data_IF_028226470605
#
_entry.id   IF_028226470605
#
_cell.length_a   1.000
_cell.length_b   1.000
_cell.length_c   1.000
_cell.angle_alpha   90.00
_cell.angle_beta   90.00
_cell.angle_gamma   90.00
#
_symmetry.space_group_name_H-M   'P 1'
#
loop_
_entity.id
_entity.type
_entity.pdbx_description
1 polymer ?
#
# COMPACT_ATOMS: atom_id res chain seq x y z
N UNK A 1 -12.42 12.23 3.44
CA UNK A 1 -11.91 13.64 3.25
C UNK A 1 -10.05 13.29 2.76
N UNK A 2 -9.78 14.14 1.81
CA UNK A 2 -8.81 14.18 0.69
C UNK A 2 -7.56 14.73 1.83
N UNK A 3 -6.31 13.47 2.82
CA UNK A 3 -5.90 14.72 3.35
C UNK A 3 -5.08 15.78 2.30
N UNK A 4 -4.82 17.28 2.59
CA UNK A 4 -4.81 18.13 2.04
C UNK A 4 -3.01 18.34 1.92
N UNK A 5 -2.68 17.63 0.46
CA UNK A 5 -1.43 16.97 0.23
C UNK A 5 -0.90 18.46 -0.47
N UNK A 6 -0.05 18.64 0.81
CA UNK A 6 1.27 19.51 0.38
C UNK A 6 2.26 19.62 -0.82
N UNK A 7 1.43 19.67 -2.12
CA UNK A 7 2.48 19.56 -3.45
C UNK A 7 3.78 21.06 -3.07
N UNK A 8 3.90 21.99 -2.13
CA UNK A 8 4.72 23.04 -1.89
C UNK A 8 6.40 22.43 -1.18
N UNK A 9 5.92 20.97 -0.95
CA UNK A 9 7.54 20.38 -0.54
C UNK A 9 7.90 19.54 -1.46
N UNK A 10 7.41 19.59 -2.56
CA UNK A 10 8.68 18.89 -4.05
C UNK A 10 9.44 19.86 -4.49
N UNK A 11 9.44 21.88 -4.19
CA UNK A 11 10.17 22.93 -4.14
C UNK A 11 11.33 22.49 -3.51
N UNK A 12 11.43 21.68 -2.82
CA UNK A 12 12.64 21.77 -2.00
C UNK A 12 13.13 20.18 -1.83
N UNK A 13 14.40 19.96 -2.46
CA UNK A 13 15.33 19.20 -2.19
C UNK A 13 15.86 18.26 -0.99
N UNK A 14 15.89 18.94 0.07
CA UNK A 14 16.20 18.70 0.79
C UNK A 14 15.11 19.12 2.58
N UNK A 15 15.52 18.75 3.68
CA UNK A 15 14.65 19.25 4.78
C UNK A 15 15.48 20.47 5.34
N UNK A 16 16.66 20.29 4.82
CA UNK A 16 17.44 21.60 5.02
C UNK A 16 16.85 22.90 4.21
N UNK A 17 16.72 22.65 2.83
CA UNK A 17 16.09 23.65 1.95
C UNK A 17 14.79 24.08 2.60
N UNK A 18 13.91 23.28 3.06
CA UNK A 18 12.87 23.66 2.97
C UNK A 18 12.52 24.75 4.61
N UNK A 19 13.54 24.24 5.53
CA UNK A 19 13.33 25.07 6.99
C UNK A 19 14.10 25.93 6.60
N UNK A 20 15.15 26.21 5.72
CA UNK A 20 15.49 27.82 5.12
C UNK A 20 14.79 28.71 4.51
N UNK A 21 13.74 27.95 3.80
CA UNK A 21 12.34 28.86 3.24
C UNK A 21 11.70 29.92 4.01
N UNK A 22 11.73 29.82 5.66
CA UNK A 22 11.17 30.10 6.37
C UNK A 22 12.67 30.79 7.00
N UNK A 23 13.46 30.98 6.88
CA UNK A 23 14.22 32.13 7.74
C UNK A 23 14.12 33.62 6.29
N UNK A 24 13.99 34.28 7.71
CA UNK A 24 13.64 36.20 7.26
C UNK A 24 15.26 36.51 7.00
N UNK A 25 14.76 37.93 6.47
CA UNK A 25 16.40 38.84 6.69
C UNK A 25 16.39 39.21 8.05
N UNK A 26 15.73 39.16 8.72
CA UNK A 26 15.57 39.90 9.94
C UNK A 26 16.46 38.80 11.20
N UNK A 27 16.47 37.66 10.22
CA UNK A 27 17.00 36.44 11.31
C UNK A 27 18.07 36.71 11.45
N UNK A 28 18.63 36.96 10.35
CA UNK A 28 20.63 37.14 10.10
C UNK A 28 20.96 38.33 10.85
N UNK A 29 20.11 39.42 10.90
CA UNK A 29 20.07 40.74 11.79
C UNK A 29 20.08 40.52 13.14
N UNK A 30 19.47 39.86 13.73
CA UNK A 30 19.06 39.57 15.14
C UNK A 30 19.71 38.35 15.50
N UNK A 31 20.03 37.69 14.76
CA UNK A 31 20.52 36.34 15.73
C UNK A 31 22.01 36.16 15.10
N UNK A 32 23.04 35.71 15.72
CA UNK A 32 24.59 35.97 15.33
C UNK A 32 24.77 34.56 14.39
N UNK A 33 24.03 33.48 15.02
CA UNK A 33 24.19 31.92 14.06
C UNK A 33 22.79 31.19 13.87
N UNK A 34 23.20 30.46 12.90
CA UNK A 34 22.32 29.65 11.57
C UNK A 34 21.92 28.65 12.84
N UNK A 35 22.12 27.99 14.23
CA UNK A 35 21.54 27.26 15.23
C UNK A 35 20.55 28.36 16.00
N UNK A 36 20.21 29.18 16.42
CA UNK A 36 19.09 30.18 17.09
C UNK A 36 18.06 30.22 16.01
N UNK A 37 18.56 30.25 15.03
CA UNK A 37 17.32 30.55 13.26
C UNK A 37 16.72 29.65 13.27
N UNK A 38 17.55 28.32 13.14
CA UNK A 38 16.52 27.08 13.21
C UNK A 38 15.69 26.35 13.94
N UNK A 39 15.85 26.84 15.40
CA UNK A 39 14.95 26.78 16.60
C UNK A 39 14.19 27.56 16.41
N UNK A 40 14.74 28.92 16.61
CA UNK A 40 13.15 29.69 16.34
C UNK A 40 12.26 29.04 14.73
N UNK A 41 12.89 28.98 13.89
CA UNK A 41 11.63 28.23 12.63
C UNK A 41 11.19 27.09 13.32
N UNK A 42 11.81 26.48 13.82
CA UNK A 42 11.32 24.70 14.23
C UNK A 42 10.34 25.08 15.17
N UNK A 43 10.08 25.80 15.69
CA UNK A 43 8.82 26.44 16.94
C UNK A 43 7.76 26.80 16.41
N UNK A 44 8.00 27.29 15.03
CA UNK A 44 6.59 27.73 14.48
C UNK A 44 6.05 28.90 14.55
N UNK A 45 6.59 29.90 15.69
CA UNK A 45 5.60 30.98 15.93
C UNK A 45 5.49 32.01 15.23
N UNK A 46 6.13 31.85 14.08
CA UNK A 46 5.80 32.72 12.39
C UNK A 46 4.91 32.13 11.53
N UNK A 47 4.72 31.16 11.54
CA UNK A 47 4.13 30.34 10.43
C UNK A 47 2.59 30.29 11.22
N UNK A 48 1.53 30.52 10.30
CA UNK A 48 0.20 29.88 10.56
C UNK A 48 0.13 28.45 9.64
N UNK A 49 0.95 27.97 8.72
CA UNK A 49 0.89 26.34 8.24
C UNK A 49 1.79 26.07 9.57
N UNK A 50 1.63 24.19 9.55
CA UNK A 50 1.91 23.37 10.27
C UNK A 50 3.62 23.38 9.56
N UNK A 51 4.49 23.64 10.37
CA UNK A 51 5.89 23.13 10.20
C UNK A 51 5.82 21.26 10.19
N UNK A 52 6.59 20.52 9.51
CA UNK A 52 7.13 19.21 9.54
C UNK A 52 8.46 19.21 10.26
N UNK A 53 8.68 18.05 10.80
CA UNK A 53 9.64 17.69 11.19
C UNK A 53 10.15 16.84 9.98
N UNK A 54 11.55 16.86 10.23
CA UNK A 54 12.70 15.97 9.07
C UNK A 54 12.18 14.73 8.79
N UNK A 55 11.56 13.81 9.76
CA UNK A 55 10.73 12.33 9.31
C UNK A 55 9.16 12.45 8.61
N UNK A 56 8.50 13.72 9.13
CA UNK A 56 7.18 13.79 8.51
C UNK A 56 7.20 14.53 6.98
N UNK A 57 8.25 15.61 6.91
CA UNK A 57 8.72 16.39 5.65
C UNK A 57 9.14 15.07 4.42
N UNK A 58 9.88 13.92 5.17
CA UNK A 58 10.56 13.24 3.89
C UNK A 58 9.93 12.27 3.19
N UNK A 59 8.27 11.53 4.78
CA UNK A 59 7.41 10.65 4.69
C UNK A 59 6.38 11.53 3.41
N UNK A 60 5.84 12.81 3.79
CA UNK A 60 4.87 13.64 2.89
C UNK A 60 5.80 13.80 1.62
N UNK A 61 6.99 14.42 1.29
CA UNK A 61 7.59 14.43 0.17
C UNK A 61 7.63 13.15 -0.51
N UNK A 62 8.17 12.15 -0.33
CA UNK A 62 8.22 10.68 -0.77
C UNK A 62 6.64 10.45 -1.47
N UNK A 63 5.36 10.86 -0.18
CA UNK A 63 4.09 10.36 -0.76
C UNK A 63 3.72 10.82 -1.68
N UNK A 64 4.46 12.08 -1.91
CA UNK A 64 3.59 13.19 -3.12
C UNK A 64 4.31 12.61 -4.59
N UNK A 65 5.94 12.52 -3.98
CA UNK A 65 6.53 11.47 -5.41
C UNK A 65 6.22 10.56 -6.17
N UNK A 66 5.47 9.66 -5.01
CA UNK A 66 5.34 8.67 -5.43
C UNK A 66 3.05 8.69 -6.00
N UNK A 67 2.83 9.54 -5.92
CA UNK A 67 1.61 10.28 -6.17
C UNK A 67 1.43 10.68 -7.79
N UNK A 68 3.13 11.34 -7.73
CA UNK A 68 3.42 12.34 -9.03
C UNK A 68 3.82 10.88 -9.53
N UNK A 69 4.62 10.13 -10.01
CA UNK A 69 4.90 9.23 -10.60
C UNK A 69 4.36 8.29 -11.41
N UNK A 70 2.80 7.71 -11.52
CA UNK A 70 2.27 6.44 -12.04
C UNK A 70 3.03 6.01 -12.48
N UNK A 71 3.45 6.57 -13.86
CA UNK A 71 4.54 6.36 -14.83
C UNK A 71 5.65 5.21 -14.53
N UNK A 72 5.63 4.81 -13.29
CA UNK A 72 7.23 4.20 -13.46
C UNK A 72 6.31 2.85 -12.60
N UNK A 73 5.38 3.09 -12.13
CA UNK A 73 3.89 1.52 -11.58
C UNK A 73 3.81 0.62 -12.72
N UNK A 74 3.55 1.52 -14.23
CA UNK A 74 3.14 0.40 -15.46
C UNK A 74 4.45 0.11 -16.17
N UNK A 75 5.24 0.46 -16.11
CA UNK A 75 6.90 0.12 -16.94
C UNK A 75 7.44 -1.33 -16.25
N UNK A 76 7.14 -2.09 -15.11
CA UNK A 76 7.57 -3.58 -14.82
C UNK A 76 6.49 -4.13 -14.39
N UNK A 77 6.23 -4.93 -15.35
CA UNK A 77 5.61 -6.45 -15.06
C UNK A 77 6.42 -7.44 -14.72
N UNK A 78 6.04 -7.94 -13.36
CA UNK A 78 6.97 -8.76 -12.58
C UNK A 78 6.44 -9.90 -13.52
N UNK A 79 5.20 -10.23 -13.63
CA UNK A 79 4.42 -11.40 -14.66
C UNK A 79 5.19 -11.63 -15.91
N UNK A 80 5.94 -11.10 -15.99
CA UNK A 80 6.86 -11.22 -17.51
C UNK A 80 7.90 -12.57 -16.95
N UNK A 81 8.27 -12.57 -15.81
CA UNK A 81 8.79 -13.40 -15.25
C UNK A 81 8.35 -14.50 -15.00
N UNK A 82 6.94 -14.82 -14.95
CA UNK A 82 6.47 -16.10 -14.68
C UNK A 82 6.66 -17.54 -15.77
N UNK A 83 7.70 -18.26 -15.51
CA UNK A 83 7.76 -19.64 -16.46
C UNK A 83 7.18 -20.93 -15.65
N UNK A 84 6.65 -20.42 -14.76
CA UNK A 84 5.51 -21.75 -14.12
C UNK A 84 4.46 -22.09 -14.84
N UNK A 85 3.68 -23.37 -14.02
CA UNK A 85 2.82 -24.09 -14.80
C UNK A 85 1.28 -23.45 -13.81
N UNK A 86 2.10 -22.90 -12.58
CA UNK A 86 0.71 -22.41 -11.43
C UNK A 86 -0.70 -21.72 -11.48
N UNK A 87 -2.06 -22.77 -11.85
CA UNK A 87 -2.76 -21.33 -11.94
C UNK A 87 -2.79 -19.94 -11.01
N UNK A 88 -2.82 -20.17 -9.85
CA UNK A 88 -2.75 -19.57 -9.18
C UNK A 88 -2.08 -17.72 -9.83
N UNK A 89 -0.20 -18.18 -9.82
CA UNK A 89 0.44 -16.99 -10.31
C UNK A 89 0.14 -16.63 -11.93
N UNK A 90 -0.59 -17.69 -12.59
CA UNK A 90 -0.98 -17.27 -14.17
C UNK A 90 -1.88 -16.19 -13.98
N UNK A 91 -2.87 -16.90 -12.96
CA UNK A 91 -3.93 -15.90 -12.58
C UNK A 91 -3.94 -14.70 -12.30
N UNK A 92 -2.79 -14.49 -11.08
CA UNK A 92 -2.27 -13.03 -10.74
C UNK A 92 -1.54 -12.18 -11.67
N UNK A 93 -0.49 -13.05 -12.72
CA UNK A 93 -0.01 -12.32 -13.81
C UNK A 93 -1.17 -11.70 -14.85
N UNK A 94 -1.95 -12.38 -15.03
CA UNK A 94 -2.89 -11.82 -15.87
C UNK A 94 -4.08 -10.68 -15.43
N UNK A 95 -4.17 -10.42 -14.03
CA UNK A 95 -4.57 -9.27 -13.57
C UNK A 95 -3.57 -8.24 -13.21
N UNK A 96 -2.18 -8.30 -13.31
CA UNK A 96 -1.21 -7.51 -13.17
C UNK A 96 -1.39 -6.07 -13.73
N UNK A 97 -1.28 -6.11 -14.70
CA UNK A 97 -1.72 -4.51 -15.79
C UNK A 97 -2.89 -4.38 -15.83
N UNK A 98 -3.64 -4.87 -15.50
CA UNK A 98 -5.35 -3.95 -15.07
C UNK A 98 -5.33 -3.76 -14.05
N UNK A 99 -4.53 -3.78 -12.86
CA UNK A 99 -4.35 -3.44 -11.42
C UNK A 99 -3.88 -2.09 -11.43
N UNK A 100 -2.77 -2.44 -11.84
CA UNK A 100 -1.35 -1.32 -12.31
C UNK A 100 -2.11 -0.17 -13.19
N UNK A 101 -3.26 -0.18 -13.81
CA UNK A 101 -3.83 0.86 -14.72
C UNK A 101 -5.01 1.30 -14.34
N UNK A 102 -5.17 0.78 -12.70
CA UNK A 102 -6.47 0.95 -11.98
C UNK A 102 -7.89 0.28 -12.74
N UNK A 103 -7.80 -0.72 -13.60
CA UNK A 103 -9.32 -0.77 -14.35
C UNK A 103 -9.77 -1.55 -13.29
N UNK A 104 -9.20 -2.82 -12.64
CA UNK A 104 -9.47 -3.41 -11.74
C UNK A 104 -8.86 -3.44 -10.22
N UNK A 105 -9.50 -3.48 -9.08
CA UNK A 105 -8.72 -3.50 -7.90
C UNK A 105 -8.73 -5.27 -7.55
N UNK A 106 -7.88 -6.05 -7.29
CA UNK A 106 -7.84 -7.25 -6.48
C UNK A 106 -7.48 -7.71 -5.38
N UNK A 107 -7.83 -8.32 -4.84
CA UNK A 107 -8.08 -8.41 -3.42
C UNK A 107 -8.16 -10.31 -3.58
N UNK A 108 -6.65 -10.46 -3.03
CA UNK A 108 -5.81 -11.87 -2.41
C UNK A 108 -6.33 -12.49 -1.19
N UNK A 109 -7.20 -13.44 -1.26
CA UNK A 109 -7.03 -14.53 0.02
C UNK A 109 -6.67 -15.78 -0.10
N UNK A 110 -5.19 -15.57 1.00
CA UNK A 110 -4.63 -17.07 0.88
C UNK A 110 -4.70 -17.54 2.60
N UNK A 111 -4.23 -19.01 2.69
CA UNK A 111 -3.79 -19.52 3.77
C UNK A 111 -2.91 -20.30 3.39
N UNK A 112 -1.97 -20.16 4.39
CA UNK A 112 -0.36 -21.09 3.96
C UNK A 112 -0.17 -21.58 5.59
N UNK A 113 0.51 -23.04 4.84
CA UNK A 113 0.80 -23.69 6.02
C UNK A 113 2.40 -23.06 6.35
N UNK A 114 3.07 -22.79 7.80
CA UNK A 114 4.01 -22.41 8.00
C UNK A 114 4.72 -23.77 8.13
N UNK A 115 6.11 -23.49 8.24
CA UNK A 115 6.88 -24.13 8.42
C UNK A 115 7.10 -25.11 10.14
N UNK A 116 6.65 -24.26 11.18
CA UNK A 116 6.26 -24.45 11.93
C UNK A 116 5.13 -25.43 12.68
N UNK A 117 4.68 -25.41 11.20
CA UNK A 117 3.00 -26.48 11.52
C UNK A 117 1.47 -25.26 11.57
N UNK A 118 1.50 -24.39 11.95
CA UNK A 118 0.54 -23.49 11.98
C UNK A 118 0.15 -22.70 10.87
N UNK A 119 -1.08 -22.87 10.45
CA UNK A 119 -1.21 -21.85 9.28
C UNK A 119 -1.14 -20.21 9.63
N UNK A 120 -1.00 -19.37 8.57
CA UNK A 120 -1.32 -17.74 8.11
C UNK A 120 -2.04 -17.81 7.30
N UNK A 121 -3.17 -16.79 7.29
CA UNK A 121 -3.93 -16.51 6.33
C UNK A 121 -4.06 -14.65 6.05
N UNK A 122 -4.49 -14.33 5.19
CA UNK A 122 -4.75 -13.41 4.78
C UNK A 122 -5.21 -12.24 3.93
N UNK A 123 -5.60 -11.22 3.84
CA UNK A 123 -6.24 -10.20 2.50
C UNK A 123 -4.60 -9.56 2.02
N UNK A 124 -4.74 -9.95 0.74
CA UNK A 124 -3.78 -9.06 0.13
C UNK A 124 -4.27 -7.76 -0.97
N UNK A 125 -4.03 -6.52 -0.61
CA UNK A 125 -4.05 -5.72 -1.76
C UNK A 125 -3.41 -6.15 -3.18
N UNK A 126 -3.26 -6.45 -3.96
CA UNK A 126 -2.22 -6.80 -4.96
C UNK A 126 -1.68 -5.64 -6.38
N UNK A 127 -2.48 -4.29 -6.32
CA UNK A 127 -1.75 -3.70 -6.33
C UNK A 127 -0.76 -2.66 -5.83
N UNK A 128 -1.32 -2.40 -4.13
CA UNK A 128 -0.37 -1.64 -3.22
C UNK A 128 0.89 -2.76 -3.00
N UNK A 129 0.65 -4.25 -3.18
CA UNK A 129 1.87 -4.77 -3.20
C UNK A 129 2.89 -4.86 -3.81
N UNK A 130 2.33 -4.61 -5.51
CA UNK A 130 3.37 -4.73 -6.64
C UNK A 130 3.92 -3.28 -6.47
N UNK A 131 2.96 -2.51 -6.21
CA UNK A 131 3.53 -1.04 -5.61
C UNK A 131 4.74 -0.94 -4.68
N UNK A 132 4.55 -1.22 -3.47
CA UNK A 132 5.71 -1.82 -2.51
C UNK A 132 7.02 -2.48 -3.05
N UNK A 133 6.84 -3.54 -3.76
CA UNK A 133 7.96 -3.90 -4.28
C UNK A 133 8.43 -3.20 -5.28
N UNK A 134 7.93 -2.57 -6.53
CA UNK A 134 8.46 -1.67 -7.15
C UNK A 134 9.75 -0.65 -6.18
N UNK A 135 8.55 0.22 -5.08
CA UNK A 135 9.82 0.94 -4.56
C UNK A 135 10.37 0.49 -3.45
N UNK A 136 10.67 -0.78 -2.97
CA UNK A 136 11.33 -1.47 -2.05
C UNK A 136 11.26 -1.25 -0.71
N UNK A 137 9.84 -0.62 -0.68
CA UNK A 137 9.64 -0.16 0.84
C UNK A 137 9.84 -1.99 1.56
N UNK A 138 9.95 -1.21 2.82
CA UNK A 138 10.60 -2.29 4.16
C UNK A 138 9.44 -3.95 4.08
N UNK A 139 10.22 -4.91 3.86
CA UNK A 139 9.12 -5.89 3.98
C UNK A 139 8.48 -6.00 2.98
N UNK A 140 8.65 -5.64 1.68
CA UNK A 140 7.86 -5.55 0.28
C UNK A 140 7.77 -7.04 -0.15
N UNK A 141 6.91 -8.10 -0.68
CA UNK A 141 6.84 -9.10 -1.41
C UNK A 141 7.46 -9.05 -2.70
N UNK A 142 8.61 -9.83 -3.20
CA UNK A 142 9.54 -9.60 -4.09
C UNK A 142 8.53 -10.50 -5.10
N UNK A 143 7.99 -9.62 -6.00
CA UNK A 143 7.18 -10.30 -6.87
C UNK A 143 8.05 -11.06 -8.32
N UNK A 144 9.12 -10.28 -8.31
CA UNK A 144 9.89 -11.19 -9.34
C UNK A 144 10.64 -12.76 -8.90
N UNK A 145 10.74 -12.56 -7.42
CA UNK A 145 11.15 -14.45 -7.35
C UNK A 145 9.79 -14.66 -6.85
N UNK A 146 9.11 -14.12 -6.68
CA UNK A 146 7.51 -15.49 -6.81
C UNK A 146 7.44 -15.60 -7.89
N UNK A 147 6.92 -15.10 -9.01
CA UNK A 147 7.06 -15.29 -10.81
C UNK A 147 7.52 -16.11 -11.35
N UNK A 148 9.28 -15.91 -10.99
CA UNK A 148 10.38 -16.45 -11.04
C UNK A 148 10.05 -18.43 -10.55
N UNK A 149 9.41 -18.43 -8.93
CA UNK A 149 9.04 -19.81 -8.00
C UNK A 149 10.36 -20.12 -7.62
N UNK A 150 10.93 -18.56 -7.35
CA UNK A 150 12.18 -18.68 -6.04
C UNK A 150 11.59 -18.35 -4.60
N UNK A 151 10.56 -17.64 -4.63
CA UNK A 151 9.90 -17.57 -3.36
C UNK A 151 8.43 -17.62 -3.51
N UNK A 152 7.68 -18.31 -1.96
CA UNK A 152 5.82 -18.38 -2.06
C UNK A 152 5.67 -17.23 -1.74
N UNK A 153 4.60 -16.40 -1.82
CA UNK A 153 3.62 -15.70 -1.97
C UNK A 153 3.27 -16.25 -0.49
N UNK A 154 3.23 -15.17 0.64
CA UNK A 154 2.49 -15.28 1.71
C UNK A 154 2.09 -14.11 2.56
N UNK A 155 1.12 -13.93 3.41
CA UNK A 155 0.54 -12.99 4.39
C UNK A 155 1.27 -12.31 4.95
N UNK A 156 1.47 -11.07 4.93
CA UNK A 156 2.39 -10.47 5.98
C UNK A 156 1.39 -9.31 7.31
N UNK A 157 1.73 -8.79 8.52
CA UNK A 157 1.07 -8.22 9.20
C UNK A 157 0.73 -6.84 9.01
N UNK A 158 1.33 -6.78 7.49
CA UNK A 158 1.26 -4.99 6.71
C UNK A 158 0.25 -5.72 5.67
N UNK A 159 -0.25 -6.46 5.52
CA UNK A 159 -1.26 -6.62 4.05
C UNK A 159 -2.62 -6.35 4.67
N UNK A 160 -4.09 -6.11 3.81
CA UNK A 160 -4.42 -5.59 4.33
C UNK A 160 -5.42 -6.56 5.59
N UNK A 161 -5.21 -8.01 5.82
CA UNK A 161 -5.67 -8.48 7.08
C UNK A 161 -4.28 -9.91 6.98
N UNK A 162 -3.89 -9.86 8.76
CA UNK A 162 -3.28 -11.19 8.78
C UNK A 162 -3.69 -11.76 10.14
N UNK A 163 -3.90 -13.21 9.85
CA UNK A 163 -4.33 -14.19 11.01
C UNK A 163 -3.41 -14.96 11.16
N UNK A 164 -2.57 -14.91 12.05
CA UNK A 164 -1.92 -16.25 13.22
C UNK A 164 -2.55 -17.07 13.55
N UNK A 165 -2.67 -18.37 13.49
CA UNK A 165 -3.51 -19.48 13.73
C UNK A 165 -2.89 -19.77 14.84
N UNK A 166 -1.61 -19.89 14.95
CA UNK A 166 -1.07 -20.11 16.18
C UNK A 166 -1.30 -19.52 17.29
N UNK A 167 -1.23 -18.10 17.54
CA UNK A 167 -1.13 -16.99 18.10
C UNK A 167 -2.55 -16.30 18.63
N UNK A 168 -3.59 -16.91 18.01
CA UNK A 168 -4.91 -15.99 17.39
C UNK A 168 -4.45 -13.93 17.07
N UNK A 169 -3.77 -14.19 16.87
CA UNK A 169 -3.29 -12.85 16.46
C UNK A 169 -3.68 -12.08 15.04
N UNK A 170 -4.60 -11.27 15.25
CA UNK A 170 -5.23 -10.46 14.25
C UNK A 170 -4.75 -9.39 13.80
N UNK A 171 -4.44 -8.56 12.53
CA UNK A 171 -4.12 -7.33 12.22
C UNK A 171 -5.03 -7.10 10.68
N UNK A 172 -5.12 -6.07 10.86
CA UNK A 172 -6.18 -5.23 9.96
C UNK A 172 -5.51 -4.40 9.93
N UNK A 173 -5.30 -3.66 8.03
CA UNK A 173 -4.59 -2.33 7.99
C UNK A 173 -5.31 -2.22 6.56
N UNK A 174 -5.67 -0.19 6.80
CA UNK A 174 -6.21 -0.23 5.75
C UNK A 174 -4.65 0.35 4.85
N UNK A 175 -5.16 -0.15 3.34
CA UNK A 175 -4.42 -0.01 2.50
C UNK A 175 -4.40 1.58 1.63
N UNK A 176 -3.59 1.51 0.69
CA UNK A 176 -3.61 2.88 -0.20
C UNK A 176 -5.35 2.62 -0.96
N UNK A 177 -5.78 1.54 -1.17
CA UNK A 177 -6.83 1.33 -1.99
C UNK A 177 -8.10 1.29 -1.28
N UNK A 178 -7.91 0.76 -0.26
CA UNK A 178 -8.70 0.20 0.57
C UNK A 178 -8.56 0.47 2.18
N UNK A 179 -10.02 0.62 2.58
CA UNK A 179 -10.44 0.39 3.99
C UNK A 179 -11.32 -0.35 4.31
N UNK A 180 -10.89 -0.97 5.66
CA UNK A 180 -11.47 -1.88 6.49
C UNK A 180 -12.36 -1.96 7.15
N UNK A 181 -13.67 -2.21 6.80
CA UNK A 181 -15.34 -2.01 7.00
C UNK A 181 -15.68 -3.32 8.05
N UNK A 182 -16.22 -2.62 9.69
CA UNK A 182 -16.81 -3.51 10.38
C UNK A 182 -18.11 -3.90 9.59
N UNK A 183 -18.23 -5.17 8.99
CA UNK A 183 -19.71 -5.46 8.82
C UNK A 183 -20.31 -6.35 9.91
N UNK A 184 -21.58 -6.66 9.55
CA UNK A 184 -22.49 -6.97 10.74
C UNK A 184 -21.76 -8.38 11.46
N UNK A 185 -21.59 -9.00 9.92
CA UNK A 185 -21.80 -10.80 10.09
C UNK A 185 -20.47 -11.38 9.23
N UNK A 186 -19.70 -10.32 8.61
CA UNK A 186 -18.26 -10.62 7.80
C UNK A 186 -17.61 -9.39 7.60
N UNK A 187 -16.41 -9.84 7.25
CA UNK A 187 -15.23 -9.00 6.74
C UNK A 187 -16.17 -8.09 5.29
N UNK A 188 -15.79 -6.83 4.90
CA UNK A 188 -15.92 -5.86 4.22
C UNK A 188 -14.91 -5.01 4.06
N UNK A 189 -14.31 -5.00 3.04
CA UNK A 189 -13.34 -3.84 2.70
C UNK A 189 -13.97 -2.33 1.79
N UNK A 190 -14.45 -1.54 1.80
CA UNK A 190 -14.42 -0.37 0.69
C UNK A 190 -13.48 -0.07 0.05
N UNK A 191 -13.27 0.20 -1.16
CA UNK A 191 -12.46 0.26 -2.32
C UNK A 191 -12.31 2.41 -1.86
N UNK A 192 -11.54 3.05 -2.14
CA UNK A 192 -10.82 4.03 -1.69
C UNK A 192 -11.69 5.19 -2.72
N UNK A 193 -11.53 4.38 -3.82
CA UNK A 193 -11.61 5.97 -5.29
C UNK A 193 -13.03 6.00 -5.15
N UNK A 194 -13.96 4.82 -5.63
CA UNK A 194 -15.42 4.69 -6.20
C UNK A 194 -16.40 4.69 -4.50
N UNK A 195 -15.89 4.42 -4.17
CA UNK A 195 -16.63 3.85 -2.20
C UNK A 195 -17.67 2.99 -2.27
N UNK A 196 -17.03 1.64 -3.11
CA UNK A 196 -17.90 0.68 -3.64
C UNK A 196 -17.13 -0.40 -2.25
N UNK A 197 -18.41 -1.27 -1.37
CA UNK A 197 -18.30 -2.16 -0.73
C UNK A 197 -18.36 -3.52 -1.52
N UNK A 198 -16.93 -3.68 -0.81
CA UNK A 198 -16.75 -5.61 -1.21
C UNK A 198 -16.76 -6.58 -0.61
N UNK A 199 -17.27 -7.24 -0.17
CA UNK A 199 -17.93 -8.29 0.54
C UNK A 199 -17.17 -9.60 -0.19
N UNK A 200 -16.07 -9.77 1.10
CA UNK A 200 -15.01 -11.08 1.06
C UNK A 200 -15.55 -12.38 2.05
N UNK A 201 -16.54 -12.63 1.23
CA UNK A 201 -17.32 -13.70 1.87
C UNK A 201 -17.83 -14.83 0.46
N UNK A 202 -18.18 -16.06 0.92
CA UNK A 202 -19.04 -16.98 0.23
C UNK A 202 -20.22 -17.11 -0.14
N UNK A 203 -20.73 -16.10 0.70
CA UNK A 203 -22.06 -15.80 0.59
C UNK A 203 -22.67 -14.92 -0.04
N UNK A 204 -24.43 -14.79 -0.62
CA UNK A 204 -24.31 -13.84 -1.22
C UNK A 204 -25.08 -12.47 -0.10
N UNK A 205 -24.27 -11.71 -0.83
CA UNK A 205 -24.30 -10.23 -0.15
C UNK A 205 -25.04 -9.29 -0.98
N UNK A 206 -25.62 -7.65 -0.69
CA UNK A 206 -26.32 -7.23 -0.97
C UNK A 206 -25.18 -6.03 -1.61
N UNK A 207 -24.01 -6.25 -2.02
CA UNK A 207 -22.73 -6.19 -2.74
C UNK A 207 -22.05 -6.60 -3.00
N UNK A 208 -22.69 -7.96 -3.69
CA UNK A 208 -21.79 -9.33 -4.74
C UNK A 208 -21.54 -8.26 -5.85
N UNK A 209 -22.26 -7.68 -6.30
CA UNK A 209 -22.43 -7.09 -8.03
C UNK A 209 -20.64 -5.65 -7.97
N UNK A 210 -20.30 -5.96 -6.94
CA UNK A 210 -19.46 -4.75 -7.03
C UNK A 210 -18.02 -5.60 -7.24
N UNK A 211 -18.02 -6.75 -7.23
CA UNK A 211 -17.08 -7.93 -6.74
C UNK A 211 -17.43 -9.09 -7.72
N UNK A 212 -16.26 -9.84 -8.18
CA UNK A 212 -16.46 -11.14 -8.66
C UNK A 212 -15.26 -11.97 -7.78
N UNK A 213 -15.66 -13.35 -7.61
CA UNK A 213 -15.11 -14.19 -6.72
C UNK A 213 -14.81 -15.03 -7.56
N UNK A 214 -13.25 -15.93 -7.52
CA UNK A 214 -12.75 -16.42 -8.11
C UNK A 214 -12.05 -17.73 -7.05
N UNK A 215 -12.30 -18.68 -7.01
CA UNK A 215 -11.56 -19.85 -6.21
C UNK A 215 -10.30 -20.59 -7.04
N UNK A 216 -9.09 -20.34 -6.93
CA UNK A 216 -8.18 -21.01 -7.79
C UNK A 216 -7.58 -22.14 -7.08
N UNK A 217 -7.49 -23.57 -7.98
CA UNK A 217 -6.46 -24.19 -7.19
C UNK A 217 -4.95 -24.17 -7.45
N UNK A 218 -3.68 -24.57 -6.74
CA UNK A 218 -2.39 -23.72 -7.05
C UNK A 218 -2.08 -25.20 -6.25
N UNK A 219 -0.91 -25.48 -6.77
CA UNK A 219 -0.29 -26.55 -6.20
C UNK A 219 0.97 -25.79 -5.28
N UNK A 220 1.35 -24.52 -5.54
CA UNK A 220 1.87 -24.35 -4.51
C UNK A 220 1.32 -23.91 -2.88
N UNK A 221 -0.13 -23.06 -3.25
CA UNK A 221 -0.43 -22.72 -1.80
C UNK A 221 -1.92 -22.92 -1.96
N UNK A 222 -2.41 -24.56 -2.50
CA UNK A 222 -3.28 -24.71 -2.20
C UNK A 222 -4.93 -23.87 -2.91
N UNK A 223 -5.61 -23.19 -2.18
CA UNK A 223 -6.63 -22.48 -2.93
C UNK A 223 -6.32 -21.40 -2.65
N UNK A 224 -5.79 -20.31 -3.28
CA UNK A 224 -6.43 -18.88 -3.16
C UNK A 224 -7.91 -18.30 -3.97
N UNK A 225 -8.06 -17.00 -3.05
CA UNK A 225 -8.97 -16.51 -3.56
C UNK A 225 -8.97 -15.10 -4.31
N UNK A 226 -9.68 -14.87 -5.29
CA UNK A 226 -9.33 -13.61 -5.90
C UNK A 226 -10.91 -13.07 -5.64
N UNK A 227 -10.58 -11.83 -5.65
CA UNK A 227 -11.90 -10.65 -5.40
C UNK A 227 -11.71 -10.01 -5.96
N UNK A 228 -11.82 -9.62 -7.37
CA UNK A 228 -11.65 -8.48 -8.52
C UNK A 228 -12.85 -7.18 -8.18
N UNK A 229 -12.88 -6.02 -7.99
CA UNK A 229 -13.55 -4.97 -8.27
C UNK A 229 -13.16 -4.71 -9.86
N UNK A 230 -14.03 -4.09 -10.37
CA UNK A 230 -13.90 -3.27 -11.57
C UNK A 230 -13.97 -1.90 -11.05
N UNK A 231 -12.76 -0.91 -11.26
CA UNK A 231 -13.06 0.49 -10.91
C UNK A 231 -13.75 1.32 -11.80
N UNK A 232 -14.89 2.30 -11.17
CA UNK A 232 -15.90 2.94 -12.13
C UNK A 232 -15.30 4.29 -11.84
#
# INVERSE_FOLDING_TARGET
>A
MTANIDFRLLQFDSYNSYMTSFIRNEDYRYLSSMSPIRKLVRLGYRSTAKIYDEAEFNKLRAKILEFMNPKVLSSVLYGNHFKGTDAALSALMHREEPNLLHKISTIIFMQVRQRSGFDVSGYIDYEQSLRHCTFRKPDFTNWRAVFEGRELLKPKPTDLSYYDWHKGIVCMTDTDNFESVAGRNTLIFKHKDDHKLIPVCAKPSHYAENVSRSMIHSDLYGYIILYDHIIR
#
